data_IF_063160485073
#
_entry.id   IF_063160485073
#
_cell.length_a   1.000
_cell.length_b   1.000
_cell.length_c   1.000
_cell.angle_alpha   90.00
_cell.angle_beta   90.00
_cell.angle_gamma   90.00
#
_symmetry.space_group_name_H-M   'P 1'
#
loop_
_entity.id
_entity.type
_entity.pdbx_description
1 polymer ?
#
# COMPACT_ATOMS: atom_id res chain seq x y z
N UNK A 1 -17.78 -59.39 -3.85
CA UNK A 1 -16.80 -58.78 -3.47
C UNK A 1 -16.82 -57.22 -4.90
N UNK A 2 -17.02 -56.20 -5.05
CA UNK A 2 -17.56 -55.40 -6.23
C UNK A 2 -16.42 -55.01 -6.21
N UNK A 3 -16.25 -54.77 -7.25
CA UNK A 3 -14.70 -54.23 -8.14
C UNK A 3 -15.41 -52.59 -7.33
N UNK A 4 -14.07 -51.85 -6.49
CA UNK A 4 -14.16 -50.18 -6.14
C UNK A 4 -13.51 -49.78 -7.83
N UNK A 5 -14.71 -49.11 -8.48
CA UNK A 5 -14.53 -48.43 -8.73
C UNK A 5 -13.04 -47.42 -9.11
N UNK A 6 -11.91 -48.07 -9.33
CA UNK A 6 -10.75 -47.49 -9.80
C UNK A 6 -10.80 -45.97 -10.27
N UNK A 7 -10.54 -44.70 -9.43
CA UNK A 7 -10.21 -43.32 -10.23
C UNK A 7 -10.70 -43.28 -11.09
N UNK A 8 -11.36 -42.16 -11.49
CA UNK A 8 -11.83 -41.17 -12.19
C UNK A 8 -10.51 -40.93 -13.28
N UNK A 9 -10.48 -40.93 -14.65
CA UNK A 9 -9.40 -40.39 -15.47
C UNK A 9 -9.54 -39.34 -15.83
N UNK A 10 -9.31 -38.17 -14.80
CA UNK A 10 -9.17 -37.00 -14.93
C UNK A 10 -7.61 -36.64 -15.46
N UNK A 11 -7.31 -36.03 -16.76
CA UNK A 11 -6.40 -35.50 -17.39
C UNK A 11 -6.36 -34.63 -16.36
N UNK A 12 -4.87 -33.91 -16.91
CA UNK A 12 -4.56 -32.32 -16.16
C UNK A 12 -3.91 -31.42 -16.85
N UNK A 13 -4.31 -29.97 -17.91
CA UNK A 13 -4.11 -29.63 -18.20
C UNK A 13 -3.21 -28.59 -17.62
N UNK A 14 -1.60 -28.39 -17.50
CA UNK A 14 -1.24 -26.69 -17.82
C UNK A 14 -1.81 -25.79 -18.65
N UNK A 15 -1.78 -24.53 -18.45
CA UNK A 15 -1.84 -24.19 -19.73
C UNK A 15 -1.08 -22.38 -19.07
N UNK A 16 0.04 -22.31 -19.53
CA UNK A 16 0.88 -20.64 -19.11
C UNK A 16 0.05 -19.81 -19.10
N UNK A 17 0.32 -18.81 -18.22
CA UNK A 17 -0.33 -17.64 -18.42
C UNK A 17 1.00 -16.77 -18.72
N UNK A 18 0.86 -16.19 -19.67
CA UNK A 18 2.28 -15.28 -20.28
C UNK A 18 2.01 -13.67 -20.86
N UNK A 19 2.56 -13.21 -19.89
CA UNK A 19 2.83 -11.47 -20.62
C UNK A 19 3.38 -11.38 -21.72
N UNK A 20 2.93 -10.95 -22.94
CA UNK A 20 3.26 -10.44 -24.10
C UNK A 20 4.42 -11.49 -24.49
N UNK A 21 3.63 -12.28 -24.43
CA UNK A 21 4.72 -14.00 -24.71
C UNK A 21 5.96 -14.72 -24.28
N UNK A 22 6.17 -13.80 -23.95
CA UNK A 22 8.21 -13.95 -23.30
C UNK A 22 8.02 -14.42 -22.01
N UNK A 23 6.94 -13.64 -20.85
CA UNK A 23 7.31 -13.70 -19.35
C UNK A 23 6.44 -14.80 -18.51
N UNK A 24 6.32 -15.97 -18.51
CA UNK A 24 5.74 -16.61 -17.38
C UNK A 24 5.45 -15.59 -16.19
N UNK A 25 3.86 -15.85 -15.83
CA UNK A 25 3.53 -15.34 -14.42
C UNK A 25 2.90 -16.02 -13.49
N UNK A 26 2.36 -17.28 -14.45
CA UNK A 26 1.56 -18.65 -13.29
C UNK A 26 1.05 -19.46 -14.85
N UNK A 27 -0.18 -20.22 -13.89
CA UNK A 27 -0.29 -21.16 -14.98
C UNK A 27 -1.60 -21.37 -14.40
N UNK A 28 -2.68 -21.58 -15.59
CA UNK A 28 -4.05 -22.17 -15.19
C UNK A 28 -4.14 -23.45 -15.24
N UNK A 29 -4.64 -24.34 -14.51
CA UNK A 29 -4.61 -25.70 -14.61
C UNK A 29 -6.37 -26.49 -14.69
N UNK A 30 -6.10 -27.29 -15.72
CA UNK A 30 -7.62 -27.62 -16.53
C UNK A 30 -7.88 -29.03 -15.76
N UNK A 31 -8.34 -29.50 -14.75
CA UNK A 31 -8.51 -31.03 -14.87
C UNK A 31 -9.77 -31.48 -15.33
N UNK A 32 -10.00 -32.49 -16.46
CA UNK A 32 -10.90 -32.88 -17.19
C UNK A 32 -10.56 -34.39 -17.45
N UNK A 33 -11.86 -35.09 -17.62
CA UNK A 33 -11.97 -36.39 -18.72
C UNK A 33 -11.61 -36.52 -19.74
N UNK A 34 -11.94 -35.40 -20.59
CA UNK A 34 -11.01 -35.63 -22.01
C UNK A 34 -9.70 -35.64 -22.11
N UNK A 35 -9.36 -36.62 -22.99
CA UNK A 35 -7.84 -36.88 -23.03
C UNK A 35 -7.27 -35.98 -24.04
N UNK A 36 -7.82 -35.14 -25.22
CA UNK A 36 -7.36 -34.01 -25.74
C UNK A 36 -8.32 -32.76 -26.22
N UNK A 37 -8.16 -31.51 -26.29
CA UNK A 37 -8.82 -30.94 -26.62
C UNK A 37 -8.48 -30.66 -28.40
N UNK A 38 -10.16 -29.98 -28.92
CA UNK A 38 -10.12 -29.73 -29.97
C UNK A 38 -8.86 -28.32 -30.18
N UNK A 39 -9.06 -28.18 -32.06
CA UNK A 39 -8.17 -26.81 -32.21
C UNK A 39 -8.89 -25.43 -31.65
N UNK A 40 -10.46 -25.58 -31.41
CA UNK A 40 -11.22 -24.41 -31.11
C UNK A 40 -11.49 -24.43 -29.74
N UNK A 41 -10.88 -25.38 -29.23
CA UNK A 41 -11.12 -25.51 -27.90
C UNK A 41 -9.72 -24.65 -26.91
N UNK A 42 -8.53 -25.32 -27.82
CA UNK A 42 -7.37 -24.68 -27.93
C UNK A 42 -7.11 -23.70 -28.00
N UNK A 43 -7.96 -22.84 -28.83
CA UNK A 43 -7.88 -21.39 -29.40
C UNK A 43 -8.63 -20.33 -28.22
N UNK A 44 -9.59 -21.13 -27.89
CA UNK A 44 -10.36 -20.70 -26.99
C UNK A 44 -9.49 -20.63 -25.43
N UNK A 45 -8.73 -21.86 -25.08
CA UNK A 45 -7.98 -21.92 -23.55
C UNK A 45 -7.00 -20.84 -23.89
N UNK A 46 -6.26 -20.95 -25.40
CA UNK A 46 -5.36 -19.38 -25.22
C UNK A 46 -6.00 -18.15 -24.88
N UNK A 47 -6.98 -17.83 -25.68
CA UNK A 47 -7.33 -16.48 -25.64
C UNK A 47 -7.88 -16.06 -23.79
N UNK A 48 -8.59 -17.10 -22.92
CA UNK A 48 -8.46 -16.71 -21.79
C UNK A 48 -7.58 -16.70 -21.47
N UNK A 49 -6.56 -17.69 -21.59
CA UNK A 49 -5.01 -17.12 -20.94
C UNK A 49 -3.97 -16.04 -20.85
N UNK A 50 -4.83 -15.42 -22.23
CA UNK A 50 -4.08 -14.28 -22.62
C UNK A 50 -5.07 -12.90 -22.17
N UNK A 51 -6.07 -13.38 -22.22
CA UNK A 51 -6.70 -12.28 -21.47
C UNK A 51 -6.48 -11.77 -20.01
N UNK A 52 -6.47 -13.83 -19.20
CA UNK A 52 -5.79 -13.33 -17.88
C UNK A 52 -4.56 -12.54 -17.50
N UNK A 53 -3.80 -13.03 -18.23
CA UNK A 53 -2.15 -12.53 -18.49
C UNK A 53 -2.24 -10.81 -18.23
N UNK A 54 -3.29 -10.29 -19.33
CA UNK A 54 -3.23 -8.92 -19.19
C UNK A 54 -3.89 -8.47 -18.00
N UNK A 55 -5.02 -8.98 -17.42
CA UNK A 55 -6.02 -8.59 -16.04
C UNK A 55 -4.88 -8.89 -15.31
N UNK A 56 -4.60 -9.39 -14.99
CA UNK A 56 -3.31 -9.84 -13.83
C UNK A 56 -2.13 -8.87 -13.98
N UNK A 57 -1.44 -8.47 -14.87
CA UNK A 57 -0.50 -7.02 -15.37
C UNK A 57 -1.18 -5.88 -14.94
N UNK A 58 -2.10 -5.45 -15.19
CA UNK A 58 -2.93 -4.32 -14.88
C UNK A 58 -3.01 -3.98 -13.27
N UNK A 59 -3.41 -5.24 -12.54
CA UNK A 59 -3.91 -5.23 -11.25
C UNK A 59 -2.55 -5.37 -10.69
N UNK A 60 -1.29 -5.88 -10.87
CA UNK A 60 0.25 -5.94 -9.92
C UNK A 60 0.21 -4.23 -10.89
N UNK A 61 0.31 -3.83 -11.53
CA UNK A 61 0.34 -2.26 -11.74
C UNK A 61 -0.22 -1.25 -11.18
N UNK A 62 -1.55 -1.80 -10.72
CA UNK A 62 -2.47 -0.71 -9.90
C UNK A 62 -1.85 -0.78 -8.94
N UNK A 63 -1.72 -2.25 -8.02
CA UNK A 63 -1.07 -2.19 -6.72
C UNK A 63 0.42 -1.52 -6.69
N UNK A 64 1.20 -1.35 -7.40
CA UNK A 64 2.28 -0.71 -7.83
C UNK A 64 2.23 0.74 -7.39
N UNK A 65 1.42 1.12 -7.98
CA UNK A 65 1.06 3.16 -8.36
C UNK A 65 0.23 3.20 -6.93
N UNK A 66 -0.65 2.12 -6.13
CA UNK A 66 -1.16 2.35 -4.72
C UNK A 66 0.00 2.09 -3.70
N UNK A 67 0.61 1.76 -3.53
CA UNK A 67 1.82 1.65 -2.91
C UNK A 67 2.72 2.76 -2.81
N UNK A 68 3.50 3.27 -4.29
CA UNK A 68 3.60 4.19 -4.13
C UNK A 68 2.87 5.97 -3.51
N UNK A 69 1.93 5.73 -3.67
CA UNK A 69 1.23 6.95 -3.14
C UNK A 69 0.95 7.30 -2.17
N UNK A 70 0.69 5.71 -1.52
CA UNK A 70 0.51 5.41 0.19
C UNK A 70 2.14 5.96 0.66
N UNK A 71 3.50 5.65 -0.33
CA UNK A 71 4.84 6.01 0.79
C UNK A 71 5.00 7.74 0.51
N UNK A 72 4.09 8.25 -0.95
CA UNK A 72 4.70 9.61 -0.90
C UNK A 72 3.68 10.49 0.17
N UNK A 73 2.12 9.76 0.50
CA UNK A 73 1.59 10.52 1.54
C UNK A 73 2.37 10.55 2.90
N UNK A 74 3.22 9.40 3.44
CA UNK A 74 3.23 9.36 4.29
C UNK A 74 4.67 10.24 4.47
N UNK A 75 5.95 10.41 3.50
CA UNK A 75 7.08 11.51 3.68
C UNK A 75 6.34 12.84 3.51
N UNK A 76 5.56 13.05 2.92
CA UNK A 76 4.59 14.04 2.80
C UNK A 76 3.98 14.81 4.63
N UNK A 77 3.64 13.48 4.81
CA UNK A 77 3.23 14.07 6.68
C UNK A 77 4.68 13.54 7.30
N UNK A 78 4.94 13.28 7.58
CA UNK A 78 6.37 13.54 8.22
C UNK A 78 7.12 15.21 7.54
N UNK A 79 7.06 15.18 6.71
CA UNK A 79 7.44 16.62 5.88
C UNK A 79 6.52 17.90 6.91
N UNK A 80 5.40 17.75 6.74
CA UNK A 80 4.57 18.81 7.08
C UNK A 80 4.88 18.77 8.92
N UNK A 81 5.08 17.74 9.07
CA UNK A 81 5.13 17.66 10.69
C UNK A 81 6.53 18.53 11.41
N UNK A 82 7.42 18.03 10.83
CA UNK A 82 9.20 18.92 10.86
C UNK A 82 8.74 20.35 10.62
N UNK A 83 7.86 20.68 8.98
CA UNK A 83 8.21 21.69 8.79
C UNK A 83 7.13 23.01 10.32
N UNK A 84 6.28 22.44 10.50
CA UNK A 84 5.55 22.65 11.96
C UNK A 84 6.28 22.89 13.21
N UNK A 85 7.14 22.22 12.87
CA UNK A 85 7.91 22.17 14.55
C UNK A 85 9.22 22.77 14.56
N UNK A 86 9.46 23.08 13.26
CA UNK A 86 10.85 24.33 12.97
C UNK A 86 9.91 25.68 13.07
N UNK A 87 9.17 26.02 12.63
CA UNK A 87 8.12 27.31 12.30
C UNK A 87 7.84 27.36 14.16
N UNK A 88 7.13 26.57 14.74
CA UNK A 88 6.61 26.62 16.03
C UNK A 88 8.18 27.03 17.09
N UNK A 89 9.60 26.62 16.93
CA UNK A 89 10.32 27.18 17.48
C UNK A 89 10.70 28.34 17.28
N UNK A 90 11.17 28.83 15.41
CA UNK A 90 11.19 29.91 14.81
C UNK A 90 9.97 31.74 14.90
N UNK A 91 8.87 30.97 15.97
CA UNK A 91 7.82 32.01 16.17
C UNK A 91 8.04 31.91 17.04
N UNK A 92 8.25 31.13 18.22
CA UNK A 92 9.03 31.44 19.54
C UNK A 92 10.11 32.35 19.86
N UNK A 93 11.50 31.83 19.15
CA UNK A 93 12.32 32.74 19.47
C UNK A 93 11.82 34.09 18.51
N UNK A 94 10.62 34.56 18.12
CA UNK A 94 10.36 35.89 17.45
C UNK A 94 9.97 36.38 18.46
N UNK A 95 9.11 35.76 18.98
CA UNK A 95 8.67 36.21 20.15
C UNK A 95 9.62 37.02 21.25
N UNK A 96 10.24 35.94 21.90
CA UNK A 96 11.15 35.91 22.88
C UNK A 96 11.80 37.17 22.67
N UNK A 97 12.41 37.59 21.25
CA UNK A 97 13.24 38.44 21.13
C UNK A 97 12.35 40.00 20.80
N UNK A 98 11.06 40.17 20.74
CA UNK A 98 10.27 40.76 20.71
C UNK A 98 9.92 41.41 22.02
N UNK A 99 9.52 40.67 22.90
CA UNK A 99 9.51 40.90 24.18
C UNK A 99 10.59 41.78 25.23
N UNK A 100 11.96 40.86 24.69
CA UNK A 100 13.41 41.48 25.08
C UNK A 100 13.64 42.72 24.53
N UNK A 101 12.88 43.42 23.83
CA UNK A 101 13.36 44.82 23.31
C UNK A 101 12.41 46.30 24.22
N UNK A 102 11.82 45.61 25.01
CA UNK A 102 11.12 46.23 25.70
C UNK A 102 11.80 47.22 26.82
N UNK A 103 12.12 48.09 26.99
CA UNK A 103 13.38 48.68 28.34
C UNK A 103 12.98 48.51 29.36
N UNK A 104 12.27 48.05 30.00
CA UNK A 104 11.49 47.82 31.33
C UNK A 104 11.48 46.16 31.71
N UNK A 105 11.72 45.36 30.77
CA UNK A 105 12.22 43.94 30.63
C UNK A 105 13.73 43.71 30.89
N UNK A 106 13.47 42.74 31.87
CA UNK A 106 15.03 42.16 32.14
C UNK A 106 15.33 40.53 31.67
N UNK A 107 14.44 40.21 31.68
CA UNK A 107 14.56 38.99 30.82
C UNK A 107 13.08 37.77 30.66
N UNK A 108 13.12 37.57 29.65
CA UNK A 108 11.84 36.96 28.90
C UNK A 108 12.64 35.40 28.66
N UNK A 109 11.24 34.30 29.38
CA UNK A 109 11.09 33.11 28.89
C UNK A 109 9.98 32.77 28.66
N UNK A 110 9.63 31.42 27.62
CA UNK A 110 8.18 31.59 27.12
C UNK A 110 8.32 29.33 27.43
N UNK A 111 7.76 29.50 28.72
CA UNK A 111 7.57 27.37 29.10
C UNK A 111 6.28 27.30 28.18
N UNK A 112 6.37 25.46 27.82
CA UNK A 112 5.53 24.98 26.70
C UNK A 112 5.23 23.43 27.58
N UNK A 113 4.07 23.78 28.45
CA UNK A 113 3.23 22.44 29.12
C UNK A 113 3.09 21.44 28.08
N UNK A 114 2.62 20.26 27.83
CA UNK A 114 2.31 19.81 26.85
C UNK A 114 0.41 19.65 27.16
N UNK A 115 -0.41 19.42 26.47
CA UNK A 115 -1.73 19.82 26.62
C UNK A 115 -2.41 18.65 27.71
N UNK A 116 -1.70 18.00 27.79
CA UNK A 116 -2.74 16.87 28.74
C UNK A 116 -2.30 17.35 30.84
N UNK A 117 -1.22 18.52 30.78
CA UNK A 117 -1.37 18.75 31.68
C UNK A 117 -1.64 19.96 32.28
N UNK A 118 -2.50 20.40 31.56
CA UNK A 118 -3.86 21.68 31.63
C UNK A 118 -4.62 22.10 32.62
N UNK A 119 -5.19 20.88 32.79
CA UNK A 119 -6.27 20.49 33.39
C UNK A 119 -6.15 20.34 35.02
N UNK A 120 -5.13 20.26 35.23
CA UNK A 120 -4.82 19.69 36.73
C UNK A 120 -4.49 20.77 37.85
N UNK A 121 -4.11 22.08 37.20
CA UNK A 121 -3.65 23.21 37.89
C UNK A 121 -5.18 24.25 37.94
N UNK A 122 -6.35 23.99 37.86
CA UNK A 122 -7.45 24.95 38.34
C UNK A 122 -7.91 24.25 39.23
N UNK A 123 -7.79 23.32 40.16
CA UNK A 123 -8.22 22.57 41.44
C UNK A 123 -7.94 22.30 42.69
N UNK A 124 -6.49 23.37 42.87
CA UNK A 124 -6.09 23.61 44.22
C UNK A 124 -6.10 25.31 44.13
N UNK A 125 -7.29 25.35 45.05
CA UNK A 125 -7.32 26.70 46.19
C UNK A 125 -6.35 26.26 47.34
#
# INVERSE_FOLDING_TARGET
MGAVPSDLDVNEFDIPITIRGEQVIGKITLATEQSDFSSEEKEFIEAISNQTALALESARLLEEANKRVEQERAIREITTEFSRTLDFESLLQSIVKELGKIPLVKETSIHINPPDEIERSEVAD
#
